data_IF_703054649562
#
_entry.id   IF_703054649562
#
_cell.length_a   1.000
_cell.length_b   1.000
_cell.length_c   1.000
_cell.angle_alpha   90.00
_cell.angle_beta   90.00
_cell.angle_gamma   90.00
#
_symmetry.space_group_name_H-M   'P 1'
#
loop_
_entity.id
_entity.type
_entity.pdbx_description
1 polymer ?
#
# COMPACT_ATOMS: atom_id res chain seq x y z
N UNK A 1 16.16 22.88 14.42
CA UNK A 1 17.64 22.16 15.15
C UNK A 1 16.80 21.24 16.02
N UNK A 2 16.07 21.82 16.29
CA UNK A 2 15.65 20.93 17.85
C UNK A 2 14.42 19.41 17.51
N UNK A 3 14.02 19.51 15.91
CA UNK A 3 13.43 18.63 15.49
C UNK A 3 13.71 17.23 15.44
N UNK A 4 15.46 17.24 15.07
CA UNK A 4 16.57 15.64 14.70
C UNK A 4 16.30 15.03 15.24
N UNK A 5 16.94 15.29 17.03
CA UNK A 5 16.97 14.38 17.90
C UNK A 5 15.16 13.38 17.96
N UNK A 6 14.60 14.43 18.07
CA UNK A 6 13.22 14.01 18.12
C UNK A 6 13.03 12.31 17.46
N UNK A 7 13.52 12.41 16.33
CA UNK A 7 13.27 11.39 15.09
C UNK A 7 14.33 10.80 15.55
N UNK A 8 15.20 10.75 15.68
CA UNK A 8 16.21 9.78 15.46
C UNK A 8 15.85 8.50 16.50
N UNK A 9 15.13 8.71 17.48
CA UNK A 9 14.66 8.17 18.78
C UNK A 9 13.72 7.13 18.51
N UNK A 10 13.34 7.32 17.19
CA UNK A 10 12.57 6.09 16.56
C UNK A 10 12.60 5.22 15.75
N UNK A 11 14.38 5.50 15.67
CA UNK A 11 15.25 4.10 14.43
C UNK A 11 15.75 2.90 15.40
N UNK A 12 15.57 3.53 16.92
CA UNK A 12 16.21 2.28 17.80
C UNK A 12 15.56 0.72 18.06
N UNK A 13 14.41 1.28 17.60
CA UNK A 13 13.27 -0.07 17.68
C UNK A 13 13.90 -0.61 16.12
N UNK A 14 13.69 -0.39 15.00
CA UNK A 14 14.28 -1.21 14.05
C UNK A 14 15.78 -1.64 13.88
N UNK A 15 16.24 -1.20 14.64
CA UNK A 15 17.76 -1.40 14.90
C UNK A 15 17.77 -2.50 15.48
N UNK A 16 17.24 -2.46 16.80
CA UNK A 16 17.29 -3.50 17.41
C UNK A 16 16.36 -5.10 17.47
N UNK A 17 15.58 -4.75 16.14
CA UNK A 17 14.87 -5.81 15.44
C UNK A 17 15.61 -6.56 14.95
N UNK A 18 16.51 -5.77 13.67
CA UNK A 18 17.22 -5.88 12.82
C UNK A 18 18.84 -7.03 13.62
N UNK A 19 18.96 -6.52 14.91
CA UNK A 19 19.91 -7.20 15.63
C UNK A 19 19.59 -8.29 16.13
N UNK A 20 18.31 -8.42 16.44
CA UNK A 20 17.42 -10.01 16.99
C UNK A 20 17.08 -10.45 16.31
N UNK A 21 16.92 -10.22 14.94
CA UNK A 21 16.33 -11.12 13.67
C UNK A 21 18.06 -11.80 13.10
N UNK A 22 19.11 -10.95 13.19
CA UNK A 22 20.34 -11.49 12.95
C UNK A 22 21.14 -12.47 13.74
N UNK A 23 20.72 -12.31 15.24
CA UNK A 23 21.19 -13.02 16.18
C UNK A 23 20.44 -14.66 16.08
N UNK A 24 18.51 -14.16 15.46
CA UNK A 24 18.20 -15.38 15.88
C UNK A 24 18.42 -16.36 14.21
N UNK A 25 18.95 -15.48 12.98
CA UNK A 25 19.37 -16.53 12.13
C UNK A 25 20.96 -17.51 12.25
N UNK A 26 21.53 -16.36 12.97
CA UNK A 26 22.86 -17.13 13.62
C UNK A 26 22.33 -18.27 14.42
N UNK A 27 21.27 -18.52 15.41
CA UNK A 27 21.18 -19.25 16.43
C UNK A 27 20.52 -20.83 15.51
N UNK A 28 20.09 -20.22 14.02
CA UNK A 28 19.66 -21.02 13.51
C UNK A 28 18.06 -21.55 14.14
N UNK A 29 17.20 -20.25 14.36
CA UNK A 29 16.00 -20.56 15.27
C UNK A 29 15.08 -19.49 14.13
N UNK A 30 14.63 -19.86 12.80
CA UNK A 30 13.79 -19.01 12.28
C UNK A 30 12.89 -18.21 12.73
N UNK A 31 11.92 -19.20 13.52
CA UNK A 31 10.95 -18.70 13.85
C UNK A 31 11.10 -17.23 15.18
N UNK A 32 12.39 -17.65 15.83
CA UNK A 32 12.50 -16.45 16.30
C UNK A 32 13.02 -14.91 15.45
N UNK A 33 13.39 -15.47 14.40
CA UNK A 33 13.59 -14.45 13.67
C UNK A 33 12.34 -13.90 12.47
N UNK A 34 11.44 -14.53 12.27
CA UNK A 34 10.04 -14.14 12.03
C UNK A 34 9.17 -13.22 13.04
N UNK A 35 9.40 -13.90 14.43
CA UNK A 35 9.25 -12.91 15.67
C UNK A 35 9.52 -11.72 15.92
N UNK A 36 10.87 -11.28 15.04
CA UNK A 36 11.51 -10.26 15.24
C UNK A 36 11.37 -9.26 14.26
N UNK A 37 11.24 -9.70 13.16
CA UNK A 37 10.77 -9.50 11.79
C UNK A 37 9.42 -8.67 11.83
N UNK A 38 8.41 -9.56 12.21
CA UNK A 38 6.69 -8.79 12.96
C UNK A 38 7.07 -7.79 13.92
N UNK A 39 7.51 -8.24 14.82
CA UNK A 39 6.94 -7.34 16.10
C UNK A 39 8.31 -6.29 15.80
N UNK A 40 9.37 -6.23 15.19
CA UNK A 40 9.67 -5.38 15.25
C UNK A 40 9.28 -3.79 14.08
N UNK A 41 8.61 -4.53 13.15
CA UNK A 41 7.61 -3.60 12.37
C UNK A 41 6.50 -3.04 13.08
N UNK A 42 5.92 -3.99 14.09
CA UNK A 42 4.61 -3.80 14.51
C UNK A 42 4.36 -2.81 15.59
N UNK A 43 5.75 -2.77 16.35
CA UNK A 43 6.28 -2.02 17.57
C UNK A 43 6.98 -0.41 17.34
N UNK A 44 7.28 -0.67 16.41
CA UNK A 44 7.53 0.34 15.67
C UNK A 44 6.47 1.34 14.75
N UNK A 45 5.79 0.46 14.48
CA UNK A 45 4.43 0.89 13.88
C UNK A 45 3.62 1.91 14.77
N UNK A 46 3.51 0.78 15.74
CA UNK A 46 2.69 1.15 17.27
C UNK A 46 3.55 2.30 17.92
N UNK A 47 4.98 2.54 18.00
CA UNK A 47 5.38 3.93 18.17
C UNK A 47 5.10 5.49 18.04
N UNK A 48 4.69 4.96 16.46
CA UNK A 48 4.61 5.95 15.67
C UNK A 48 3.47 6.71 15.79
N UNK A 49 2.30 5.83 15.74
CA UNK A 49 0.68 5.51 16.16
C UNK A 49 0.26 6.64 17.38
N UNK A 50 0.96 5.93 18.31
CA UNK A 50 0.96 6.38 20.28
C UNK A 50 1.62 8.26 20.34
N UNK A 51 2.67 8.42 19.79
CA UNK A 51 3.65 9.32 19.87
C UNK A 51 3.16 10.65 18.96
N UNK A 52 2.28 10.15 17.81
CA UNK A 52 1.66 11.09 17.37
C UNK A 52 2.37 12.24 16.10
N UNK A 53 3.65 11.26 16.25
CA UNK A 53 4.77 11.59 15.37
C UNK A 53 4.23 11.80 13.44
N UNK A 54 5.15 12.49 12.99
CA UNK A 54 4.51 12.33 11.74
C UNK A 54 5.26 11.21 11.19
N UNK A 55 5.03 10.13 10.23
CA UNK A 55 5.09 9.06 9.34
C UNK A 55 6.90 9.65 9.52
N UNK A 56 8.19 9.28 9.14
CA UNK A 56 9.04 9.62 8.66
C UNK A 56 9.01 9.05 6.81
N UNK A 57 10.04 10.27 6.47
CA UNK A 57 9.53 9.87 4.70
C UNK A 57 9.88 8.73 4.53
N UNK A 58 10.90 7.83 5.29
CA UNK A 58 11.84 6.71 4.70
C UNK A 58 11.37 5.22 5.07
N UNK A 59 9.56 5.64 6.25
CA UNK A 59 8.50 4.67 6.63
C UNK A 59 8.53 3.60 5.57
N UNK A 60 8.23 3.76 4.13
CA UNK A 60 8.17 2.81 2.81
C UNK A 60 9.42 2.07 3.11
N UNK A 61 10.31 2.70 2.93
CA UNK A 61 12.06 2.08 2.73
C UNK A 61 11.65 0.65 4.33
N UNK A 62 11.52 1.56 5.01
CA UNK A 62 11.31 0.19 6.66
C UNK A 62 10.80 -0.36 6.39
N UNK A 63 9.21 -0.56 5.72
CA UNK A 63 8.50 -1.25 5.51
C UNK A 63 8.83 -2.24 4.31
N UNK A 64 9.13 -2.36 3.17
CA UNK A 64 9.96 -3.14 2.16
C UNK A 64 11.18 -3.76 3.14
N UNK A 65 12.27 -3.26 3.61
CA UNK A 65 13.25 -3.96 4.59
C UNK A 65 12.38 -5.22 5.30
N UNK A 66 11.65 -4.69 6.46
CA UNK A 66 11.08 -5.78 7.01
C UNK A 66 10.75 -6.71 6.14
N UNK A 67 9.42 -6.39 5.27
CA UNK A 67 9.33 -7.08 4.22
C UNK A 67 10.32 -8.12 3.42
N UNK A 68 11.32 -7.66 3.19
CA UNK A 68 12.18 -8.67 2.89
C UNK A 68 12.61 -10.11 4.15
N UNK A 69 12.95 -9.01 5.24
CA UNK A 69 13.43 -10.00 6.38
C UNK A 69 12.63 -10.86 6.41
N UNK A 70 11.43 -10.96 6.66
CA UNK A 70 10.08 -11.79 6.85
C UNK A 70 10.08 -12.55 5.82
N UNK A 71 10.08 -12.73 4.95
CA UNK A 71 10.03 -13.75 3.83
C UNK A 71 11.62 -14.56 3.70
N UNK A 72 12.41 -13.94 3.95
CA UNK A 72 14.14 -14.15 3.80
C UNK A 72 13.34 -15.57 5.32
N UNK A 73 13.08 -15.32 6.62
CA UNK A 73 12.62 -15.75 7.34
C UNK A 73 11.82 -17.12 7.29
N UNK A 74 11.21 -16.53 6.60
CA UNK A 74 9.81 -17.33 6.20
C UNK A 74 10.82 -18.43 5.22
N UNK A 75 10.99 -18.02 4.30
CA UNK A 75 12.07 -18.96 3.50
C UNK A 75 13.54 -20.02 4.30
N UNK A 76 13.88 -19.59 5.04
CA UNK A 76 14.71 -20.27 5.68
C UNK A 76 13.71 -20.85 6.33
N UNK A 77 12.88 -20.78 6.92
CA UNK A 77 12.12 -21.82 7.88
C UNK A 77 11.28 -22.90 7.75
N UNK A 78 10.69 -22.32 6.10
CA UNK A 78 9.91 -23.67 5.00
C UNK A 78 10.27 -24.12 4.11
N UNK A 79 11.06 -23.33 3.30
CA UNK A 79 11.73 -22.81 2.41
C UNK A 79 12.68 -24.22 1.47
N UNK A 80 13.31 -25.11 2.91
CA UNK A 80 14.04 -26.09 2.69
C UNK A 80 13.93 -26.56 3.78
N UNK A 81 14.45 -28.01 3.47
CA UNK A 81 14.81 -29.03 4.95
C UNK A 81 16.10 -29.55 4.14
N UNK A 82 16.82 -30.02 5.55
CA UNK A 82 18.00 -31.00 5.10
C UNK A 82 17.41 -32.35 5.02
N UNK A 83 17.96 -33.45 4.31
CA UNK A 83 17.90 -34.67 4.20
C UNK A 83 18.66 -35.18 4.77
N UNK A 84 18.30 -36.57 5.13
CA UNK A 84 19.46 -37.56 6.48
C UNK A 84 21.08 -37.80 6.12
N UNK A 85 21.10 -37.41 4.74
CA UNK A 85 22.54 -37.39 3.68
C UNK A 85 23.28 -36.10 4.05
N UNK A 86 22.54 -35.07 4.17
CA UNK A 86 23.11 -33.63 4.71
C UNK A 86 22.60 -32.65 3.01
N UNK A 87 22.42 -33.41 2.27
CA UNK A 87 21.90 -32.66 1.09
C UNK A 87 20.11 -31.95 1.25
N UNK A 88 20.02 -30.83 0.20
CA UNK A 88 19.06 -29.94 0.66
C UNK A 88 17.61 -30.33 -0.47
N UNK A 89 16.57 -30.44 0.16
CA UNK A 89 15.38 -30.44 -0.19
C UNK A 89 14.91 -29.31 -0.48
N UNK A 90 14.51 -28.90 -1.53
CA UNK A 90 13.37 -27.69 -1.80
C UNK A 90 11.91 -27.68 -1.66
N UNK A 91 11.26 -27.06 -0.59
CA UNK A 91 9.94 -27.60 -0.49
C UNK A 91 9.11 -25.90 -1.20
N UNK A 92 8.46 -26.52 -2.55
CA UNK A 92 8.00 -25.42 -3.28
C UNK A 92 6.67 -24.66 -2.34
N UNK A 93 6.49 -25.22 -1.35
CA UNK A 93 5.44 -24.86 -0.75
C UNK A 93 5.49 -23.49 0.34
N UNK A 94 6.89 -23.96 0.94
CA UNK A 94 7.26 -22.79 1.43
C UNK A 94 8.09 -21.59 0.74
N UNK A 95 8.33 -22.53 -0.23
CA UNK A 95 9.15 -21.03 -0.85
C UNK A 95 8.54 -19.90 -1.81
N UNK A 96 7.11 -20.97 -1.49
CA UNK A 96 6.05 -19.86 -2.47
C UNK A 96 5.08 -19.20 -1.16
N UNK A 97 5.08 -19.82 -0.03
CA UNK A 97 4.29 -18.38 0.59
C UNK A 97 5.40 -17.31 0.76
N UNK A 98 6.99 -18.26 1.27
CA UNK A 98 8.17 -16.84 1.37
C UNK A 98 7.55 -15.42 0.13
N UNK A 99 7.60 -15.97 -0.68
CA UNK A 99 6.98 -15.19 -1.86
C UNK A 99 5.92 -14.47 -1.82
N UNK A 100 4.68 -15.09 -1.21
CA UNK A 100 3.63 -14.11 -1.07
C UNK A 100 3.65 -13.13 -0.17
N UNK A 101 4.32 -13.25 1.07
CA UNK A 101 5.14 -12.44 2.03
C UNK A 101 5.80 -11.50 1.46
N UNK A 102 7.03 -11.58 0.56
CA UNK A 102 7.69 -10.67 -0.21
C UNK A 102 6.95 -9.62 -0.91
N UNK A 103 5.65 -9.92 -1.55
CA UNK A 103 5.59 -9.72 -2.79
C UNK A 103 4.35 -8.83 -1.92
N UNK A 104 3.65 -9.06 -0.83
CA UNK A 104 2.62 -8.36 -0.15
C UNK A 104 4.11 -7.28 1.02
N UNK A 105 4.47 -7.77 1.64
CA UNK A 105 5.37 -7.17 1.75
C UNK A 105 6.22 -5.38 1.55
N UNK A 106 6.83 -5.86 0.06
CA UNK A 106 7.38 -4.98 -0.74
C UNK A 106 6.06 -3.69 -1.48
N UNK A 107 5.08 -4.57 -1.51
CA UNK A 107 3.78 -3.56 -2.66
C UNK A 107 3.25 -2.57 -1.19
N UNK A 108 2.97 -3.57 -0.30
CA UNK A 108 2.55 -2.23 0.76
C UNK A 108 3.72 -0.96 0.95
N UNK A 109 4.82 -1.79 1.16
CA UNK A 109 5.78 -0.51 1.40
C UNK A 109 6.41 0.43 0.11
N UNK A 110 5.88 -0.07 -1.16
CA UNK A 110 6.03 1.10 -1.91
C UNK A 110 4.62 1.55 -2.14
N UNK A 111 3.68 1.34 -1.88
CA UNK A 111 2.38 1.75 -2.05
C UNK A 111 2.41 2.91 -0.70
N UNK A 112 2.75 2.63 0.29
CA UNK A 112 3.19 3.71 1.61
C UNK A 112 3.98 5.14 1.22
N UNK A 113 5.58 4.51 0.19
CA UNK A 113 6.14 5.54 -0.50
C UNK A 113 5.32 6.83 -1.46
N UNK A 114 4.87 5.81 -2.37
CA UNK A 114 3.67 6.67 -3.22
C UNK A 114 2.78 7.49 -2.70
N UNK A 115 2.14 7.28 -1.12
CA UNK A 115 1.34 7.90 -0.98
C UNK A 115 1.87 9.41 -0.05
N UNK A 116 3.21 9.46 0.61
CA UNK A 116 3.67 10.36 1.00
C UNK A 116 4.28 11.47 -0.32
N UNK A 117 4.30 10.58 -1.52
CA UNK A 117 4.63 11.37 -2.92
C UNK A 117 3.48 12.47 -3.31
N UNK A 118 2.58 11.75 -3.25
CA UNK A 118 1.20 12.78 -3.49
C UNK A 118 0.92 13.60 -2.84
N UNK A 119 1.17 13.39 -1.68
CA UNK A 119 1.34 14.48 -0.16
C UNK A 119 2.46 15.91 -0.36
N UNK A 120 3.19 15.27 -1.15
CA UNK A 120 4.73 16.08 -1.15
C UNK A 120 4.71 16.93 -2.61
N UNK A 121 3.66 17.07 -3.32
CA UNK A 121 3.54 18.35 -4.27
C UNK A 121 4.33 19.76 -3.38
N UNK A 122 5.32 19.67 -3.25
CA UNK A 122 6.29 20.71 -3.24
C UNK A 122 6.17 21.41 -3.91
N UNK A 123 5.84 22.65 -4.40
CA UNK A 123 6.16 23.77 -4.64
C UNK A 123 7.79 23.64 -5.55
N UNK A 124 7.59 23.37 -6.82
CA UNK A 124 9.13 23.67 -7.75
C UNK A 124 10.09 24.62 -6.97
N UNK A 125 11.35 24.31 -6.85
CA UNK A 125 12.15 25.45 -6.50
C UNK A 125 11.60 27.06 -7.37
N UNK A 126 10.96 26.64 -8.24
CA UNK A 126 10.74 28.25 -8.97
C UNK A 126 9.64 28.52 -8.66
N UNK A 127 8.35 27.73 -8.39
CA UNK A 127 7.32 28.05 -7.97
C UNK A 127 6.90 28.44 -6.23
N UNK A 128 8.24 28.35 -5.80
CA UNK A 128 8.41 28.64 -4.12
C UNK A 128 8.96 30.55 -4.06
N UNK A 129 10.13 30.30 -5.42
CA UNK A 129 10.59 31.64 -5.40
C UNK A 129 9.35 32.56 -6.32
N UNK A 130 8.65 32.06 -6.58
CA UNK A 130 7.37 33.02 -7.35
C UNK A 130 6.58 33.48 -6.18
N UNK A 131 6.64 32.82 -5.17
CA UNK A 131 5.35 32.56 -4.15
C UNK A 131 6.14 33.43 -2.86
N UNK A 132 7.37 33.24 -2.69
CA UNK A 132 8.14 34.55 -1.88
C UNK A 132 8.42 35.76 -2.51
N UNK A 133 8.23 36.07 -3.94
CA UNK A 133 8.24 37.34 -4.46
C UNK A 133 6.78 37.74 -4.25
N UNK A 134 5.74 37.36 -4.07
CA UNK A 134 4.60 37.62 -3.88
C UNK A 134 4.31 37.85 -2.81
N UNK A 135 4.71 37.35 -1.63
CA UNK A 135 4.58 37.70 -0.19
C UNK A 135 5.33 38.87 0.37
N UNK A 136 6.56 39.46 -0.52
CA UNK A 136 7.74 40.69 -0.36
C UNK A 136 7.24 42.01 -1.12
N UNK A 137 5.61 41.74 -1.99
CA UNK A 137 5.14 42.58 -2.21
C UNK A 137 5.62 43.90 -3.64
N UNK A 138 6.30 42.84 -4.76
CA UNK A 138 7.01 43.83 -5.54
C UNK A 138 5.50 43.69 -6.45
N UNK A 139 5.83 45.02 -7.25
CA UNK A 139 4.88 45.72 -7.91
C UNK A 139 3.97 45.19 -9.69
N UNK A 140 5.00 43.30 -10.01
CA UNK A 140 3.80 42.62 -10.64
C UNK A 140 4.00 41.50 -10.38
N UNK A 141 2.61 41.26 -9.78
CA UNK A 141 1.76 39.86 -8.81
C UNK A 141 1.41 38.96 -10.25
N UNK A 142 2.35 38.25 -10.86
CA UNK A 142 2.06 37.50 -11.69
C UNK A 142 1.32 36.18 -11.02
N UNK A 143 -0.07 36.25 -10.81
CA UNK A 143 -0.87 35.28 -9.99
C UNK A 143 -0.84 34.12 -10.66
N UNK A 144 -0.40 32.98 -9.83
CA UNK A 144 -0.90 31.55 -10.42
C UNK A 144 -2.34 31.00 -10.19
N UNK A 145 -2.68 31.22 -11.20
CA UNK A 145 -4.08 30.77 -11.44
C UNK A 145 -4.08 28.93 -11.29
N UNK A 146 -3.91 28.42 -10.41
CA UNK A 146 -4.52 27.08 -9.78
C UNK A 146 -5.58 26.81 -10.43
N UNK A 147 -5.45 26.34 -11.05
CA UNK A 147 -6.67 25.64 -11.34
C UNK A 147 -7.36 24.27 -10.79
N UNK A 148 -8.13 25.11 -9.11
CA UNK A 148 -8.93 24.26 -8.75
C UNK A 148 -9.84 23.43 -9.70
N UNK A 149 -10.16 22.90 -9.91
CA UNK A 149 -11.56 21.85 -10.08
C UNK A 149 -12.34 22.06 -8.75
N UNK A 150 -13.45 23.27 -8.98
CA UNK A 150 -14.38 23.60 -7.75
C UNK A 150 -15.74 22.97 -8.66
N UNK A 151 -16.41 22.17 -8.28
CA UNK A 151 -17.70 21.58 -8.94
C UNK A 151 -18.35 23.17 -8.26
N UNK A 152 -18.76 23.51 -9.45
CA UNK A 152 -20.15 24.62 -9.22
C UNK A 152 -21.36 23.89 -9.81
N UNK A 153 -21.89 24.00 -9.21
CA UNK A 153 -23.59 23.89 -9.40
C UNK A 153 -24.08 25.30 -9.87
N UNK A 154 -25.07 24.73 -10.93
CA UNK A 154 -26.34 25.60 -10.62
C UNK A 154 -26.45 26.41 -12.54
N UNK A 155 -27.36 25.74 -13.10
CA UNK A 155 -28.03 26.79 -14.03
C UNK A 155 -27.66 28.30 -14.70
N UNK A 156 -27.73 28.45 -15.98
CA UNK A 156 -28.53 28.78 -16.74
C UNK A 156 -28.14 28.73 -18.55
N UNK A 157 -29.06 28.68 -19.29
CA UNK A 157 -29.32 28.71 -20.37
C UNK A 157 -28.83 29.65 -21.66
N UNK A 158 -27.97 29.30 -22.48
CA UNK A 158 -28.77 29.24 -24.18
C UNK A 158 -27.85 28.83 -24.79
N UNK A 159 -28.22 27.84 -26.15
CA UNK A 159 -27.87 27.61 -27.21
C UNK A 159 -26.38 27.77 -27.62
N UNK A 160 -26.10 26.41 -28.62
CA UNK A 160 -26.24 26.35 -30.01
C UNK A 160 -25.65 24.85 -30.22
N UNK A 161 -26.40 23.86 -30.80
CA UNK A 161 -26.18 22.46 -31.24
C UNK A 161 -24.85 21.68 -32.10
N UNK A 162 -24.41 20.81 -31.33
CA UNK A 162 -24.01 20.11 -32.17
C UNK A 162 -24.01 18.33 -32.28
N UNK A 163 -24.10 17.76 -33.53
CA UNK A 163 -24.95 16.70 -33.70
C UNK A 163 -23.86 15.55 -32.82
N UNK A 164 -24.68 14.55 -32.30
CA UNK A 164 -23.88 13.59 -31.88
C UNK A 164 -23.97 12.34 -32.59
N UNK A 165 -22.60 11.80 -33.42
CA UNK A 165 -23.00 10.55 -33.91
C UNK A 165 -22.15 9.20 -32.84
N UNK A 166 -24.27 9.05 -32.56
CA UNK A 166 -23.59 7.58 -31.94
C UNK A 166 -23.17 6.62 -32.52
N UNK A 167 -22.05 5.82 -31.37
CA UNK A 167 -21.64 4.50 -31.86
C UNK A 167 -21.75 3.93 -30.54
N UNK A 168 -22.74 2.90 -30.89
CA UNK A 168 -22.82 1.28 -30.01
C UNK A 168 -21.93 0.61 -29.26
N UNK A 169 -22.24 0.74 -28.08
CA UNK A 169 -22.12 -0.46 -27.27
C UNK A 169 -22.87 -1.17 -26.73
N UNK A 170 -23.51 -1.65 -26.82
CA UNK A 170 -24.52 -2.52 -26.51
C UNK A 170 -24.04 -3.34 -25.06
N UNK A 171 -24.54 -3.23 -24.12
CA UNK A 171 -24.48 -4.19 -23.04
C UNK A 171 -25.59 -5.15 -23.26
N UNK A 172 -25.40 -6.59 -22.74
CA UNK A 172 -26.25 -7.93 -22.69
C UNK A 172 -27.06 -7.46 -21.35
N UNK A 173 -28.51 -6.81 -21.64
CA UNK A 173 -29.20 -6.94 -20.42
C UNK A 173 -29.60 -8.77 -20.02
N UNK A 174 -28.89 -8.66 -18.18
CA UNK A 174 -29.93 -10.06 -18.03
C UNK A 174 -30.98 -9.02 -17.36
N UNK A 175 -32.28 -9.76 -17.48
CA UNK A 175 -33.17 -9.81 -16.99
C UNK A 175 -34.57 -9.70 -17.93
N UNK A 176 -35.24 -11.01 -18.29
CA UNK A 176 -36.47 -10.51 -18.27
C UNK A 176 -37.46 -11.72 -17.83
N UNK A 177 -38.16 -11.08 -16.27
CA UNK A 177 -39.65 -11.33 -15.88
C UNK A 177 -40.50 -11.73 -16.94
N UNK A 178 -40.80 -12.77 -17.18
CA UNK A 178 -41.82 -13.42 -17.01
C UNK A 178 -41.77 -14.94 -17.73
N UNK A 179 -42.12 -15.60 -16.68
CA UNK A 179 -42.42 -17.12 -16.76
C UNK A 179 -43.11 -17.75 -15.53
N UNK A 180 -44.58 -17.25 -15.73
CA UNK A 180 -45.56 -17.89 -14.98
C UNK A 180 -45.25 -19.93 -15.24
N UNK A 181 -45.38 -20.51 -14.25
CA UNK A 181 -45.17 -22.10 -14.28
C UNK A 181 -46.35 -22.60 -13.00
N UNK A 182 -47.55 -22.37 -13.62
CA UNK A 182 -49.02 -22.97 -12.87
C UNK A 182 -48.49 -24.38 -12.35
N UNK A 183 -48.78 -24.54 -11.21
CA UNK A 183 -48.93 -26.00 -10.44
C UNK A 183 -50.06 -26.81 -10.93
N UNK A 184 -49.34 -28.08 -11.04
CA UNK A 184 -50.64 -29.44 -11.40
C UNK A 184 -49.72 -30.62 -10.85
N UNK A 185 -50.62 -31.25 -9.81
CA UNK A 185 -50.21 -32.12 -8.97
C UNK A 185 -50.74 -33.51 -9.94
N UNK A 186 -49.47 -34.63 -9.57
CA UNK A 186 -49.87 -35.65 -10.21
C UNK A 186 -49.85 -36.94 -8.71
N UNK A 187 -51.23 -37.02 -8.75
CA UNK A 187 -51.41 -38.34 -7.85
C UNK A 187 -50.94 -39.76 -8.03
N UNK A 188 -50.45 -40.86 -6.97
CA UNK A 188 -50.14 -41.86 -6.96
C UNK A 188 -50.29 -42.76 -7.91
N UNK A 189 -49.59 -43.82 -8.33
CA UNK A 189 -50.29 -45.15 -8.00
C UNK A 189 -49.38 -46.45 -8.62
N UNK A 190 -49.19 -47.23 -7.93
CA UNK A 190 -48.43 -48.49 -7.82
C UNK A 190 -48.30 -49.48 -8.73
N UNK A 191 -47.70 -50.06 -9.12
CA UNK A 191 -47.19 -51.61 -9.33
C UNK A 191 -45.74 -52.21 -9.44
#
# INVERSE_FOLDING_TARGET
MASDVRSGIGFIIPLGAIVGFVLSVLAENYVLGIFFAVAGVLIWLLYFAVMDTAAPDIMGNFIILFGVLLSLAVFMNFGWEQNMWGGIEFKAEGSVMALVVLFFGTLSGVLYRQKLSLDGQKLTAREQELVDRALLGEEDPRVIVVKQEKEDEADDDDDEYDEYEEYDYSYPYYFNEDDEYEYVYEEDEED
#
